data_IF_185838028823
#
_entry.id   IF_185838028823
#
_cell.length_a   1.000
_cell.length_b   1.000
_cell.length_c   1.000
_cell.angle_alpha   90.00
_cell.angle_beta   90.00
_cell.angle_gamma   90.00
#
_symmetry.space_group_name_H-M   'P 1'
#
loop_
_entity.id
_entity.type
_entity.pdbx_description
1 polymer ?
#
# COMPACT_ATOMS: atom_id res chain seq x y z
N UNK A 1 -8.87 1.77 11.64
CA UNK A 1 -8.27 2.19 10.62
C UNK A 1 -7.87 2.06 9.21
N UNK A 2 -6.50 1.42 9.34
CA UNK A 2 -5.73 1.13 8.51
C UNK A 2 -7.21 0.46 6.90
N UNK A 3 -7.95 -0.46 7.04
CA UNK A 3 -8.69 -0.92 6.63
C UNK A 3 -9.94 -0.08 6.09
N UNK A 4 -10.48 0.98 6.37
CA UNK A 4 -10.79 1.96 5.93
C UNK A 4 -10.23 2.82 5.30
N UNK A 5 -9.07 3.52 5.06
CA UNK A 5 -7.93 3.79 4.33
C UNK A 5 -7.72 2.92 2.76
N UNK A 6 -7.71 1.78 2.96
CA UNK A 6 -7.52 0.48 2.18
C UNK A 6 -9.10 0.62 1.55
N UNK A 7 -10.36 0.42 2.06
CA UNK A 7 -11.55 0.66 1.40
C UNK A 7 -11.61 1.60 0.61
N UNK A 8 -11.36 3.23 1.03
CA UNK A 8 -11.02 4.10 0.33
C UNK A 8 -10.56 3.86 -0.95
N UNK A 9 -8.86 3.59 -0.84
CA UNK A 9 -8.18 3.61 -2.11
C UNK A 9 -8.52 2.52 -3.15
N UNK A 10 -9.41 1.76 -2.69
CA UNK A 10 -9.88 0.32 -3.82
C UNK A 10 -10.15 0.68 -4.77
N UNK A 11 -11.47 2.12 -5.32
CA UNK A 11 -12.22 2.28 -6.22
C UNK A 11 -10.59 3.15 -7.34
N UNK A 12 -9.99 4.06 -6.57
CA UNK A 12 -9.13 4.84 -7.13
C UNK A 12 -7.87 3.92 -7.40
N UNK A 13 -8.03 2.77 -7.08
CA UNK A 13 -6.53 1.68 -7.39
C UNK A 13 -7.01 0.75 -8.26
N UNK A 14 -8.36 0.31 -8.40
CA UNK A 14 -8.88 -0.78 -9.45
C UNK A 14 -8.74 0.37 -10.39
N UNK A 15 -9.44 1.90 -10.65
CA UNK A 15 -9.20 2.30 -12.14
C UNK A 15 -7.73 2.42 -12.49
N UNK A 16 -6.61 2.65 -11.80
CA UNK A 16 -5.99 2.81 -12.01
C UNK A 16 -5.22 1.57 -13.08
N UNK A 17 -5.53 0.54 -12.43
CA UNK A 17 -5.16 -0.90 -12.75
C UNK A 17 -6.11 -1.60 -14.02
N UNK A 18 -7.26 -1.21 -14.43
CA UNK A 18 -7.89 -1.28 -15.16
C UNK A 18 -7.69 -0.31 -16.52
N UNK A 19 -6.94 0.66 -16.55
CA UNK A 19 -6.47 2.02 -16.91
C UNK A 19 -5.03 1.29 -17.92
N UNK A 20 -4.37 0.26 -16.74
CA UNK A 20 -3.21 -0.45 -17.60
C UNK A 20 -3.12 -1.63 -18.00
N UNK A 21 -4.71 -1.89 -18.55
CA UNK A 21 -5.01 -2.98 -18.91
C UNK A 21 -4.90 -4.49 -18.32
N UNK A 22 -4.93 -4.49 -17.18
CA UNK A 22 -4.86 -5.47 -16.20
C UNK A 22 -6.58 -5.65 -16.18
N UNK A 23 -6.56 -6.96 -16.51
CA UNK A 23 -7.77 -8.10 -16.96
C UNK A 23 -7.79 -8.47 -15.72
N UNK A 24 -7.38 -8.36 -14.50
CA UNK A 24 -7.68 -8.98 -12.96
C UNK A 24 -7.58 -7.72 -12.31
N UNK A 25 -7.49 -6.30 -13.09
CA UNK A 25 -7.70 -5.00 -11.95
C UNK A 25 -8.27 -5.28 -10.55
N UNK A 26 -9.37 -5.96 -10.23
CA UNK A 26 -10.39 -5.99 -9.07
C UNK A 26 -9.07 -7.09 -8.25
N UNK A 27 -8.88 -8.40 -8.99
CA UNK A 27 -7.67 -9.19 -8.00
C UNK A 27 -6.71 -8.77 -7.30
N UNK A 28 -5.76 -8.21 -8.54
CA UNK A 28 -4.34 -7.26 -7.74
C UNK A 28 -4.85 -6.12 -7.09
N UNK A 29 -5.55 -5.46 -7.18
CA UNK A 29 -6.32 -4.85 -5.96
C UNK A 29 -6.24 -4.89 -4.77
N UNK A 30 -7.21 -6.60 -4.81
CA UNK A 30 -7.23 -7.14 -3.66
C UNK A 30 -6.28 -7.54 -3.08
N UNK A 31 -5.08 -8.10 -3.87
CA UNK A 31 -3.60 -8.89 -3.66
C UNK A 31 -2.60 -7.45 -3.24
N UNK A 32 -2.76 -6.87 -3.59
CA UNK A 32 -1.99 -5.62 -2.98
C UNK A 32 -2.89 -5.10 -1.66
N UNK A 33 -3.41 -5.22 -1.32
CA UNK A 33 -4.17 -4.56 -0.13
C UNK A 33 -3.83 -5.23 1.16
N UNK A 34 -3.87 -6.84 0.44
CA UNK A 34 -3.49 -7.78 1.60
C UNK A 34 -2.09 -7.79 1.64
N UNK A 35 -1.36 -7.69 0.87
CA UNK A 35 -0.06 -7.57 1.00
C UNK A 35 0.50 -6.71 1.55
N UNK A 36 0.33 -5.76 1.76
CA UNK A 36 0.38 -4.19 2.38
C UNK A 36 -0.33 -4.18 3.38
N UNK A 37 -1.30 -4.74 3.61
CA UNK A 37 -1.43 -4.90 5.14
C UNK A 37 -0.77 -5.85 5.83
N UNK A 38 -0.80 -6.90 5.45
CA UNK A 38 0.41 -8.01 5.91
C UNK A 38 1.77 -7.37 6.38
N UNK A 39 2.48 -6.52 5.06
CA UNK A 39 3.55 -5.82 5.50
C UNK A 39 3.31 -5.22 7.24
N UNK A 40 2.42 -4.51 6.77
CA UNK A 40 2.35 -3.17 7.77
C UNK A 40 2.26 -3.76 9.34
N UNK A 41 1.42 -5.21 9.42
CA UNK A 41 1.22 -5.82 10.82
C UNK A 41 2.48 -6.07 11.03
N UNK A 42 3.01 -6.71 10.13
CA UNK A 42 4.67 -7.47 10.25
C UNK A 42 5.32 -6.12 10.52
N UNK A 43 5.60 -5.23 10.52
CA UNK A 43 6.26 -3.94 10.81
C UNK A 43 5.58 -3.41 12.32
N UNK A 44 4.37 -3.84 12.34
CA UNK A 44 3.59 -3.61 13.93
C UNK A 44 4.51 -4.87 14.74
N UNK A 45 4.19 -5.85 14.68
CA UNK A 45 4.51 -7.08 15.11
C UNK A 45 6.33 -7.16 15.78
N UNK A 46 7.23 -6.26 14.48
CA UNK A 46 8.48 -6.38 14.60
C UNK A 46 8.98 -5.70 15.61
N UNK A 47 8.26 -4.67 15.91
CA UNK A 47 8.61 -3.20 17.13
C UNK A 47 9.18 -2.52 16.06
N UNK A 48 8.47 -1.97 14.21
CA UNK A 48 9.28 -0.57 13.32
C UNK A 48 7.85 -0.18 13.28
N UNK A 49 7.94 0.33 14.55
CA UNK A 49 7.06 1.69 14.04
C UNK A 49 7.76 3.23 13.30
N UNK A 50 8.91 2.73 13.52
CA UNK A 50 9.49 3.92 12.74
C UNK A 50 8.84 3.88 11.26
N UNK A 51 9.24 3.14 10.51
CA UNK A 51 8.25 2.43 8.81
C UNK A 51 6.96 2.65 9.07
N UNK A 52 6.51 2.74 9.97
CA UNK A 52 4.79 2.89 10.02
C UNK A 52 4.77 4.47 10.05
N UNK A 53 5.43 4.81 10.93
CA UNK A 53 5.56 6.48 11.07
C UNK A 53 6.35 7.23 9.51
N UNK A 54 6.77 6.76 8.78
CA UNK A 54 7.02 6.78 7.64
C UNK A 54 6.37 7.13 6.26
N UNK A 55 5.55 5.79 6.50
CA UNK A 55 4.30 5.53 5.51
C UNK A 55 3.30 6.44 5.59
N UNK A 56 3.02 6.97 7.23
CA UNK A 56 1.73 7.99 7.79
C UNK A 56 2.28 8.91 8.06
N UNK A 57 3.40 9.59 7.80
CA UNK A 57 4.09 10.89 8.59
C UNK A 57 3.33 11.95 7.36
N UNK A 58 2.28 12.02 6.87
CA UNK A 58 1.59 13.18 5.55
C UNK A 58 2.64 13.34 5.10
N UNK A 59 4.30 12.82 4.61
CA UNK A 59 4.93 13.32 3.85
C UNK A 59 4.83 12.33 2.51
N UNK A 60 4.85 13.31 1.30
CA UNK A 60 4.83 12.52 -0.08
C UNK A 60 6.41 11.35 0.14
N UNK A 61 5.68 10.21 0.19
CA UNK A 61 6.73 9.16 0.48
C UNK A 61 7.28 8.64 -0.88
N UNK A 62 8.66 9.06 -1.13
CA UNK A 62 9.44 8.32 -2.09
C UNK A 62 9.58 7.51 -3.03
N UNK A 63 9.37 7.26 -4.65
CA UNK A 63 9.28 5.73 -4.98
C UNK A 63 10.74 5.22 -4.55
N UNK A 64 12.08 5.26 -4.09
CA UNK A 64 13.12 4.80 -3.90
C UNK A 64 13.39 4.56 -1.80
N UNK A 65 12.06 5.21 -1.45
CA UNK A 65 12.45 4.89 0.40
C UNK A 65 12.24 3.30 0.11
N UNK A 66 13.18 2.77 1.64
CA UNK A 66 13.37 1.61 2.15
C UNK A 66 11.91 0.73 2.34
N UNK A 67 11.36 1.18 2.69
CA UNK A 67 9.58 0.98 3.01
C UNK A 67 8.97 0.17 1.56
N UNK A 68 8.92 1.80 0.59
CA UNK A 68 8.62 1.09 -0.57
C UNK A 68 9.52 -0.23 -1.23
N UNK A 69 10.70 -0.27 -1.59
CA UNK A 69 11.44 -1.35 -1.93
C UNK A 69 11.22 -2.64 -1.20
N UNK A 70 10.82 -2.74 -0.35
CA UNK A 70 10.19 -3.90 0.46
C UNK A 70 9.19 -4.43 0.09
N UNK A 71 8.21 -3.70 0.10
CA UNK A 71 7.00 -3.74 -0.42
C UNK A 71 6.69 -4.10 -1.59
N UNK A 72 7.60 -3.30 -2.29
CA UNK A 72 7.28 -4.11 -4.21
C UNK A 72 7.67 -5.66 -4.21
N UNK A 73 8.61 -5.50 -3.92
CA UNK A 73 9.34 -6.91 -3.79
C UNK A 73 8.13 -8.06 -3.56
N UNK A 74 7.54 -8.03 -1.79
CA UNK A 74 6.18 -8.74 -1.42
C UNK A 74 5.08 -8.92 -2.41
N UNK A 75 4.80 -7.87 -2.45
CA UNK A 75 3.66 -7.28 -3.24
C UNK A 75 3.96 -8.42 -4.90
N UNK A 76 5.03 -7.58 -5.38
CA UNK A 76 5.34 -8.51 -6.84
C UNK A 76 5.68 -10.08 -7.02
N UNK A 77 5.75 -10.69 -5.87
CA UNK A 77 6.34 -12.46 -6.05
C UNK A 77 4.14 -12.22 -5.52
N UNK A 78 3.39 -11.88 -4.71
CA UNK A 78 2.28 -12.45 -4.05
C UNK A 78 1.60 -12.13 -5.24
N UNK A 79 1.85 -10.96 -6.62
CA UNK A 79 0.86 -11.23 -7.41
C UNK A 79 1.18 -12.24 -8.59
N UNK A 80 2.56 -12.76 -8.75
CA UNK A 80 2.95 -13.43 -9.52
C UNK A 80 2.22 -15.11 -8.79
N UNK A 81 2.11 -15.19 -7.50
CA UNK A 81 1.67 -16.31 -6.92
C UNK A 81 0.28 -16.61 -6.99
N UNK A 82 -0.16 -15.33 -6.68
CA UNK A 82 -2.04 -15.75 -6.89
C UNK A 82 -2.36 -15.70 -8.06
N UNK A 83 -1.78 -14.75 -9.27
CA UNK A 83 -2.68 -14.13 -10.34
C UNK A 83 -1.64 -15.02 -11.57
N UNK A 84 -0.27 -15.56 -11.52
CA UNK A 84 0.03 -16.10 -12.41
C UNK A 84 0.66 -15.82 -13.45
N UNK A 85 0.74 -14.10 -13.52
CA UNK A 85 1.57 -13.27 -13.95
C UNK A 85 2.99 -13.22 -14.14
N UNK A 86 3.29 -12.35 -15.13
CA UNK A 86 4.97 -12.60 -15.24
C UNK A 86 5.58 -11.59 -14.57
N UNK A 87 6.50 -11.73 -14.01
CA UNK A 87 7.24 -11.10 -13.23
C UNK A 87 7.34 -9.55 -13.54
N UNK A 88 7.69 -8.81 -14.81
CA UNK A 88 7.67 -7.72 -15.03
C UNK A 88 6.10 -7.27 -15.45
N UNK A 89 4.57 -7.63 -15.19
CA UNK A 89 3.48 -7.25 -15.05
C UNK A 89 3.36 -7.00 -13.59
N UNK A 90 3.84 -7.89 -12.97
CA UNK A 90 3.75 -7.81 -11.33
C UNK A 90 4.75 -6.59 -10.76
N UNK A 91 5.27 -6.44 -11.18
CA UNK A 91 6.79 -5.44 -10.54
C UNK A 91 6.11 -3.87 -11.33
N UNK A 92 5.86 -3.70 -12.84
CA UNK A 92 4.61 -2.55 -12.66
C UNK A 92 4.01 -2.60 -12.38
N UNK A 93 2.91 -3.25 -11.79
CA UNK A 93 1.58 -2.69 -10.99
C UNK A 93 2.16 -2.70 -9.84
N UNK A 94 3.08 -3.19 -9.05
CA UNK A 94 3.99 -2.67 -7.82
C UNK A 94 4.52 -1.30 -7.84
N UNK A 95 5.01 -1.17 -8.92
CA UNK A 95 5.58 0.67 -9.53
C UNK A 95 4.76 1.28 -9.17
N UNK A 96 3.17 0.73 -10.32
CA UNK A 96 2.53 2.33 -10.22
C UNK A 96 1.41 2.21 -8.57
N UNK A 97 1.02 1.35 -8.17
CA UNK A 97 0.02 1.10 -7.31
C UNK A 97 0.94 1.22 -5.90
N UNK A 98 1.52 1.22 -5.47
CA UNK A 98 2.48 1.52 -4.00
C UNK A 98 2.83 3.31 -3.98
N UNK A 99 3.31 3.42 -4.87
CA UNK A 99 3.08 4.93 -4.87
C UNK A 99 1.71 6.15 -4.70
N UNK A 100 0.89 5.61 -5.51
CA UNK A 100 -0.63 5.92 -5.22
C UNK A 100 -0.97 5.96 -4.29
N UNK A 101 -0.91 4.08 -3.12
CA UNK A 101 -1.73 4.00 -1.91
C UNK A 101 -0.91 4.65 -0.95
N UNK A 102 0.68 5.26 -0.99
CA UNK A 102 1.21 5.21 -0.03
C UNK A 102 0.59 7.21 0.23
N UNK A 103 0.63 7.75 -1.26
CA UNK A 103 0.84 9.38 -1.31
C UNK A 103 -1.14 9.33 -0.98
N UNK A 104 -2.11 8.41 -0.98
CA UNK A 104 -3.20 8.19 -0.26
C UNK A 104 -3.36 8.27 0.68
N UNK A 105 -2.17 7.77 1.42
CA UNK A 105 -2.84 6.86 3.19
C UNK A 105 -1.97 8.80 3.63
N UNK A 106 -0.77 9.06 2.96
CA UNK A 106 -0.32 10.13 3.70
C UNK A 106 -0.97 11.49 3.39
N UNK A 107 -2.28 11.55 2.19
CA UNK A 107 -2.72 12.46 1.87
C UNK A 107 -4.24 12.83 2.81
N UNK A 108 -4.45 11.34 3.05
CA UNK A 108 -5.38 11.22 4.01
C UNK A 108 -5.55 11.67 5.44
N UNK A 109 -4.62 11.15 5.96
CA UNK A 109 -3.59 11.61 7.17
C UNK A 109 -3.38 12.77 7.36
N UNK A 110 -2.52 13.77 6.18
CA UNK A 110 -2.74 14.99 6.42
C UNK A 110 -3.81 16.20 6.63
N UNK A 111 -5.01 15.45 5.65
CA UNK A 111 -6.55 15.80 5.60
C UNK A 111 -7.41 15.40 7.00
N UNK A 112 -6.82 14.77 7.56
CA UNK A 112 -7.49 14.27 8.87
C UNK A 112 -7.48 15.37 9.81
N UNK A 113 -9.04 15.46 10.50
CA UNK A 113 -9.20 16.63 11.54
C UNK A 113 -8.75 16.19 12.80
N UNK A 114 -8.01 14.45 12.73
CA UNK A 114 -7.65 14.47 14.17
C UNK A 114 -5.82 14.13 13.98
N UNK A 115 -4.88 14.11 15.06
CA UNK A 115 -3.88 14.54 14.83
C UNK A 115 -2.92 12.90 14.15
N UNK A 116 -2.11 13.20 13.55
CA UNK A 116 -1.40 11.93 13.04
C UNK A 116 -1.14 10.81 14.06
N UNK A 117 -1.14 10.85 15.40
CA UNK A 117 -0.60 10.04 16.00
C UNK A 117 -2.06 9.02 16.91
N UNK A 118 -3.01 10.01 16.21
CA UNK A 118 -4.57 8.78 16.52
C UNK A 118 -4.44 8.11 15.60
N UNK A 119 -4.12 8.27 14.51
CA UNK A 119 -4.48 7.64 12.73
C UNK A 119 -3.29 6.31 13.40
N UNK A 120 -1.88 6.92 13.63
CA UNK A 120 -0.92 5.87 13.89
C UNK A 120 -0.76 4.91 15.29
N UNK A 121 -1.67 5.24 15.93
CA UNK A 121 -2.35 4.40 17.47
C UNK A 121 -3.65 3.60 16.54
N UNK A 122 -4.11 4.07 16.43
CA UNK A 122 -5.14 3.16 15.86
C UNK A 122 -4.86 2.17 14.39
N UNK A 123 -3.57 2.65 13.48
CA UNK A 123 -2.97 1.30 12.94
C UNK A 123 -1.94 0.10 13.82
N UNK A 124 -1.62 0.99 15.31
CA UNK A 124 -0.62 0.01 15.90
C UNK A 124 -1.69 -0.99 16.99
N UNK A 125 -2.75 -0.31 17.37
CA UNK A 125 -2.99 -0.85 18.22
C UNK A 125 -4.67 -1.67 17.99
#
# INVERSE_FOLDING_TARGET
MLDQLMKLADGPLQEMLAGMNQNQSGASAEILKDTITSSLQKQVASGNISAIQEMFSGKETSPGDSVINNLQGDVSESLIEKLGISKEQAMGIAAAALPMIMNFFNKRVNDAPQDNNDIMSSVVS
#
